data_IF_785187645690
#
_entry.id   IF_785187645690
#
_cell.length_a   1.000
_cell.length_b   1.000
_cell.length_c   1.000
_cell.angle_alpha   90.00
_cell.angle_beta   90.00
_cell.angle_gamma   90.00
#
_symmetry.space_group_name_H-M   'P 1'
#
loop_
_entity.id
_entity.type
_entity.pdbx_description
1 polymer ?
#
# COMPACT_ATOMS: atom_id res chain seq x y z
N UNK A 1 -0.24 15.37 19.16
CA UNK A 1 -1.11 13.94 19.10
C UNK A 1 -0.16 13.19 20.38
N UNK A 2 -0.84 12.04 21.44
CA UNK A 2 -0.29 11.31 22.51
C UNK A 2 -0.14 9.97 22.06
N UNK A 3 0.71 9.07 22.53
CA UNK A 3 1.15 7.54 22.32
C UNK A 3 -0.37 7.11 22.41
N UNK A 4 -1.20 7.49 23.52
CA UNK A 4 -2.02 7.12 24.91
C UNK A 4 -3.47 7.30 23.71
N UNK A 5 -3.51 8.47 23.24
CA UNK A 5 -4.43 8.86 22.03
C UNK A 5 -4.52 7.65 21.12
N UNK A 6 -3.71 7.67 20.25
CA UNK A 6 -3.17 6.89 19.22
C UNK A 6 -3.28 5.60 19.56
N UNK A 7 -3.23 4.79 20.96
CA UNK A 7 -3.49 3.76 20.97
C UNK A 7 -4.76 3.34 21.57
N UNK A 8 -5.40 4.41 22.00
CA UNK A 8 -7.37 4.28 22.39
C UNK A 8 -7.79 4.51 21.04
N UNK A 9 -7.78 4.93 20.37
CA UNK A 9 -8.17 5.44 19.20
C UNK A 9 -7.96 4.06 18.09
N UNK A 10 -7.15 3.29 17.86
CA UNK A 10 -6.52 2.07 17.01
C UNK A 10 -6.84 1.11 17.82
N UNK A 11 -7.14 0.90 19.00
CA UNK A 11 -7.39 -0.65 19.75
C UNK A 11 -8.73 -1.22 18.96
N UNK A 12 -8.32 -2.79 18.65
CA UNK A 12 -9.75 -3.16 18.14
C UNK A 12 -9.68 -2.90 16.27
N UNK A 13 -8.36 -2.01 16.09
CA UNK A 13 -8.87 -1.92 14.71
C UNK A 13 -8.13 -3.55 14.19
N UNK A 14 -8.93 -4.04 12.82
CA UNK A 14 -8.35 -5.62 12.27
C UNK A 14 -7.01 -5.11 11.67
N UNK A 15 -6.89 -3.62 11.06
CA UNK A 15 -5.94 -2.95 10.16
C UNK A 15 -5.95 -1.75 10.55
N UNK A 16 -4.48 -1.19 11.09
CA UNK A 16 -3.64 0.43 11.28
C UNK A 16 -2.81 0.64 9.82
N UNK A 17 -3.02 2.02 9.50
CA UNK A 17 -1.58 2.50 8.73
C UNK A 17 -1.02 3.14 9.75
N UNK A 18 0.69 3.14 9.23
CA UNK A 18 1.70 3.62 10.39
C UNK A 18 2.48 4.31 9.82
N UNK A 19 2.83 5.41 10.80
CA UNK A 19 3.59 6.69 9.97
C UNK A 19 4.59 6.19 11.62
N UNK A 20 5.79 7.45 11.01
CA UNK A 20 6.70 7.32 11.92
C UNK A 20 6.50 7.78 13.06
N UNK A 21 7.32 7.44 14.12
CA UNK A 21 7.45 7.51 15.31
C UNK A 21 5.89 6.82 15.94
N UNK A 22 6.02 6.58 17.75
CA UNK A 22 4.94 5.78 18.11
C UNK A 22 5.16 4.25 17.98
N UNK A 23 6.30 3.54 17.74
CA UNK A 23 7.06 2.17 17.65
C UNK A 23 5.85 1.19 18.73
N UNK A 24 6.31 2.25 20.06
CA UNK A 24 6.16 1.15 21.01
C UNK A 24 4.51 0.76 21.22
N UNK A 25 3.69 1.83 20.69
CA UNK A 25 2.06 1.86 20.65
C UNK A 25 2.03 0.93 19.40
N UNK A 26 2.50 0.96 18.19
CA UNK A 26 2.27 0.21 16.92
C UNK A 26 2.81 -1.45 17.45
N UNK A 27 3.61 -1.64 17.70
CA UNK A 27 3.82 -2.90 18.56
C UNK A 27 3.29 -3.25 19.60
N UNK A 28 2.35 -3.02 20.49
CA UNK A 28 1.09 -3.11 21.05
C UNK A 28 0.29 -3.75 20.64
N UNK A 29 -0.18 -2.81 19.25
CA UNK A 29 -1.26 -3.12 18.12
C UNK A 29 -1.03 -4.58 17.64
N UNK A 30 0.44 -4.55 16.98
CA UNK A 30 0.33 -5.98 16.63
C UNK A 30 0.35 -7.44 17.33
N UNK A 31 1.11 -6.88 19.11
CA UNK A 31 0.79 -8.03 19.49
C UNK A 31 -0.29 -8.63 20.20
N UNK A 32 -1.55 -7.40 19.50
CA UNK A 32 -3.07 -7.75 19.93
C UNK A 32 -3.82 -8.23 18.65
N UNK A 33 -3.09 -8.01 17.54
CA UNK A 33 -2.84 -9.17 16.36
C UNK A 33 -3.70 -7.77 15.19
N UNK A 34 -3.79 -6.82 15.13
CA UNK A 34 -4.10 -5.55 14.46
C UNK A 34 -2.64 -5.97 13.20
N UNK A 35 -3.10 -6.03 11.80
CA UNK A 35 -2.23 -5.79 10.53
C UNK A 35 -1.48 -4.14 10.74
N UNK A 36 -0.28 -4.31 10.19
CA UNK A 36 0.34 -2.67 10.28
C UNK A 36 0.46 -2.40 8.89
N UNK A 37 0.19 -1.81 7.88
CA UNK A 37 0.54 -1.55 6.77
C UNK A 37 1.30 -0.39 6.95
N UNK A 38 2.64 0.07 6.20
CA UNK A 38 3.65 0.98 5.97
C UNK A 38 3.20 1.69 4.72
N UNK A 39 3.19 3.32 4.70
CA UNK A 39 3.07 4.16 3.80
C UNK A 39 3.98 5.38 4.18
N UNK A 40 5.32 5.25 3.50
CA UNK A 40 6.45 6.19 4.09
C UNK A 40 6.21 7.85 3.50
N UNK A 41 5.49 7.67 2.19
CA UNK A 41 5.88 9.19 1.53
C UNK A 41 7.56 9.48 0.68
N UNK A 42 7.78 9.59 0.17
CA UNK A 42 8.92 10.25 -0.37
C UNK A 42 10.15 11.66 0.66
N UNK A 43 11.05 11.20 1.13
CA UNK A 43 12.03 11.95 1.58
C UNK A 43 13.46 11.76 0.86
N UNK A 44 14.16 12.70 0.66
CA UNK A 44 15.43 12.47 0.21
C UNK A 44 16.49 11.96 1.63
N UNK A 45 16.18 11.82 2.56
CA UNK A 45 16.98 10.96 3.52
C UNK A 45 16.72 9.28 3.67
N UNK A 46 15.40 9.10 3.17
CA UNK A 46 15.06 8.05 3.04
C UNK A 46 15.91 6.67 2.92
N UNK A 47 16.02 5.69 3.86
CA UNK A 47 17.10 4.58 3.88
C UNK A 47 16.65 3.48 4.56
N UNK A 48 16.59 2.22 4.20
CA UNK A 48 16.37 1.09 5.15
C UNK A 48 17.00 1.22 6.27
N UNK A 49 18.30 1.67 6.75
CA UNK A 49 18.48 2.25 7.78
C UNK A 49 17.70 3.05 8.97
N UNK A 50 16.86 4.19 8.40
CA UNK A 50 16.18 4.95 8.96
C UNK A 50 14.69 4.54 9.17
N UNK A 51 14.35 3.48 8.64
CA UNK A 51 12.83 2.68 8.48
C UNK A 51 12.78 1.64 9.01
N UNK A 52 14.01 0.89 9.54
CA UNK A 52 13.97 -0.55 9.75
C UNK A 52 13.47 -0.74 10.87
N UNK A 53 13.08 0.13 12.16
CA UNK A 53 12.11 -0.43 12.82
C UNK A 53 10.84 -0.74 12.65
N UNK A 54 10.43 0.36 11.65
CA UNK A 54 9.03 0.26 10.51
C UNK A 54 9.02 -1.17 9.94
N UNK A 55 10.05 -1.06 9.16
CA UNK A 55 9.81 -2.74 8.26
C UNK A 55 9.67 -3.92 8.61
N UNK A 56 10.44 -3.47 9.92
CA UNK A 56 10.30 -5.25 10.36
C UNK A 56 9.00 -5.51 11.82
N UNK A 57 8.47 -4.03 12.02
CA UNK A 57 7.51 -4.37 12.28
C UNK A 57 6.16 -3.87 11.68
N UNK A 58 5.85 -3.95 10.84
CA UNK A 58 4.85 -3.61 9.81
C UNK A 58 4.86 -5.24 8.84
N UNK A 59 3.37 -5.65 8.41
CA UNK A 59 3.06 -6.41 7.67
C UNK A 59 3.34 -6.52 6.12
N UNK A 60 2.67 -5.01 5.87
CA UNK A 60 2.89 -4.54 4.50
C UNK A 60 3.71 -3.18 4.38
N UNK A 61 4.12 -2.91 2.98
CA UNK A 61 4.68 -2.06 2.75
C UNK A 61 4.10 -1.19 1.45
N UNK A 62 3.55 -0.31 1.13
CA UNK A 62 2.64 -0.29 0.03
C UNK A 62 3.57 1.17 -0.80
N UNK A 63 5.30 0.95 -1.62
CA UNK A 63 5.92 2.09 -1.66
C UNK A 63 5.31 2.38 -2.88
N UNK A 64 5.87 3.26 -3.78
CA UNK A 64 5.92 3.55 -5.05
C UNK A 64 7.69 3.24 -5.47
N UNK A 65 7.70 3.14 -6.65
CA UNK A 65 8.92 2.91 -7.56
C UNK A 65 9.98 3.37 -6.73
N UNK A 66 10.01 5.42 -6.75
CA UNK A 66 11.03 6.06 -6.24
C UNK A 66 11.46 5.65 -4.83
N UNK A 67 10.11 5.71 -3.84
CA UNK A 67 10.22 5.13 -2.69
C UNK A 67 11.24 3.78 -2.16
N UNK A 68 10.73 2.92 -2.82
CA UNK A 68 10.79 1.60 -2.96
C UNK A 68 12.71 1.58 -3.43
N UNK A 69 12.95 1.72 -4.49
CA UNK A 69 14.42 2.37 -5.42
C UNK A 69 15.29 3.15 -3.89
N UNK A 70 14.95 4.13 -3.90
CA UNK A 70 15.04 5.15 -2.68
C UNK A 70 15.75 4.36 -1.28
N UNK A 71 14.79 3.59 -1.00
CA UNK A 71 15.25 3.14 0.41
C UNK A 71 15.58 2.23 0.38
N UNK A 72 15.58 0.95 -0.64
CA UNK A 72 16.76 -0.07 -0.98
C UNK A 72 17.94 0.09 -1.13
N UNK A 73 18.30 1.33 -1.77
CA UNK A 73 19.40 2.01 -2.50
C UNK A 73 19.35 0.60 -3.98
N UNK A 74 18.70 0.60 -5.02
CA UNK A 74 18.48 -0.13 -5.70
C UNK A 74 18.12 1.04 -6.78
N UNK A 75 18.40 0.15 -8.57
CA UNK A 75 18.66 1.22 -9.93
C UNK A 75 17.26 0.75 -10.45
N UNK A 76 16.63 0.00 -9.75
CA UNK A 76 15.03 -1.10 -10.92
C UNK A 76 14.56 -0.72 -9.70
N UNK A 77 13.26 -1.10 -10.07
CA UNK A 77 11.77 -1.53 -9.20
C UNK A 77 11.53 -3.10 -8.95
N UNK A 78 12.57 -3.53 -9.89
CA UNK A 78 12.84 -5.61 -9.33
C UNK A 78 13.97 -5.89 -8.83
N UNK A 79 14.80 -5.17 -8.33
CA UNK A 79 16.11 -5.19 -8.00
C UNK A 79 15.27 -4.40 -6.06
N UNK A 80 14.34 -3.74 -6.09
CA UNK A 80 13.52 -2.90 -5.19
C UNK A 80 12.85 -4.04 -4.39
N UNK A 81 12.27 -4.28 -5.26
CA UNK A 81 11.56 -6.11 -5.34
C UNK A 81 11.89 -7.07 -3.83
N UNK A 82 13.10 -6.97 -4.96
CA UNK A 82 14.17 -8.76 -3.81
C UNK A 82 14.22 -8.02 -3.09
N UNK A 83 14.79 -7.02 -2.62
CA UNK A 83 15.72 -6.25 -1.05
C UNK A 83 14.48 -6.20 -0.44
N UNK A 84 13.26 -5.92 -0.80
CA UNK A 84 12.07 -5.88 0.22
C UNK A 84 11.23 -7.31 0.58
N UNK A 85 11.67 -8.34 -0.19
CA UNK A 85 11.77 -9.55 0.30
C UNK A 85 11.91 -10.16 1.30
N UNK A 86 13.37 -9.76 1.60
CA UNK A 86 13.68 -10.08 3.08
C UNK A 86 12.99 -9.84 4.26
N UNK A 87 12.30 -8.74 3.83
CA UNK A 87 11.43 -8.17 4.76
C UNK A 87 9.89 -8.67 5.32
N UNK A 88 8.99 -8.58 3.80
CA UNK A 88 7.53 -8.97 4.03
C UNK A 88 7.51 -10.09 2.92
N UNK A 89 6.67 -10.75 3.40
CA UNK A 89 6.47 -12.13 2.93
C UNK A 89 5.69 -12.17 1.56
N UNK A 90 5.16 -10.45 1.43
CA UNK A 90 4.64 -10.42 0.25
C UNK A 90 4.58 -8.84 -0.21
N UNK A 91 5.67 -8.55 -0.88
CA UNK A 91 6.52 -7.24 -1.10
C UNK A 91 5.48 -6.59 -2.00
N UNK A 92 5.73 -5.73 -2.55
CA UNK A 92 5.20 -4.74 -3.67
C UNK A 92 5.69 -3.33 -4.01
N UNK A 93 5.35 -2.74 -5.04
CA UNK A 93 5.62 -1.21 -5.32
C UNK A 93 4.67 -0.95 -6.46
N UNK A 94 4.49 -0.49 -6.34
CA UNK A 94 3.68 0.49 -7.41
C UNK A 94 4.58 1.22 -8.52
N UNK A 95 3.94 0.87 -9.61
CA UNK A 95 4.47 1.34 -11.05
C UNK A 95 4.21 2.40 -11.57
N UNK A 96 3.02 3.49 -11.24
CA UNK A 96 2.39 4.30 -11.33
C UNK A 96 1.89 4.10 -12.58
N UNK A 97 2.03 4.28 -13.65
CA UNK A 97 1.05 4.10 -15.16
C UNK A 97 1.30 2.27 -15.40
N UNK A 98 2.64 2.21 -14.86
CA UNK A 98 2.16 0.84 -15.35
C UNK A 98 1.59 -0.47 -14.52
N UNK A 99 0.94 0.17 -13.56
CA UNK A 99 0.31 -0.29 -12.42
C UNK A 99 0.96 -0.77 -11.16
N UNK A 100 1.02 -2.42 -10.46
CA UNK A 100 1.67 -2.73 -9.43
C UNK A 100 2.41 -4.02 -9.88
N UNK A 101 4.04 -4.05 -9.01
CA UNK A 101 3.96 -5.10 -9.18
C UNK A 101 4.11 -5.60 -7.75
N UNK A 102 3.93 -7.13 -7.30
CA UNK A 102 3.95 -8.06 -6.27
C UNK A 102 4.88 -9.26 -6.36
N UNK A 103 4.64 -9.81 -5.24
CA UNK A 103 5.84 -11.13 -5.06
C UNK A 103 5.26 -11.90 -3.95
N UNK A 104 4.66 -13.07 -4.71
CA UNK A 104 4.20 -14.24 -3.97
C UNK A 104 4.97 -15.78 -3.68
N UNK A 105 5.32 -16.09 -3.06
CA UNK A 105 6.13 -17.31 -2.96
C UNK A 105 7.44 -17.02 -3.41
N UNK A 106 8.02 -16.06 -3.67
CA UNK A 106 9.41 -15.64 -4.50
C UNK A 106 8.81 -15.57 -5.96
N UNK A 107 7.73 -15.61 -6.65
CA UNK A 107 7.58 -15.32 -7.76
C UNK A 107 6.65 -13.49 -8.32
N UNK A 108 7.78 -13.10 -8.69
CA UNK A 108 7.38 -11.99 -9.61
C UNK A 108 5.51 -11.44 -10.10
N UNK A 109 4.86 -11.36 -9.73
CA UNK A 109 3.93 -10.49 -10.81
C UNK A 109 3.46 -9.28 -11.37
N UNK A 110 2.45 -8.80 -11.90
CA UNK A 110 2.16 -7.66 -12.12
C UNK A 110 0.77 -7.43 -12.24
N UNK A 111 -0.24 -6.33 -11.27
CA UNK A 111 -1.38 -6.20 -11.73
C UNK A 111 -1.67 -4.77 -12.26
N UNK A 112 -1.88 -4.98 -14.01
CA UNK A 112 -1.79 -3.65 -14.93
C UNK A 112 -3.08 -2.78 -14.59
N UNK A 113 -2.48 -1.06 -14.60
CA UNK A 113 -3.28 0.26 -14.66
C UNK A 113 -4.95 -0.50 -15.13
N UNK A 114 -6.04 0.11 -14.74
CA UNK A 114 -6.94 0.01 -15.23
C UNK A 114 -7.25 1.28 -16.47
N UNK A 115 -7.03 0.42 -17.85
CA UNK A 115 -7.43 1.53 -19.12
C UNK A 115 -7.75 2.11 -19.54
N UNK A 116 -9.19 2.19 -18.80
CA UNK A 116 -10.24 2.56 -19.05
C UNK A 116 -10.46 4.62 -17.90
N UNK A 117 -9.23 4.69 -17.20
CA UNK A 117 -9.53 5.20 -16.49
C UNK A 117 -7.90 6.77 -16.70
N UNK A 118 -8.77 7.67 -17.33
CA UNK A 118 -7.95 9.16 -17.94
C UNK A 118 -7.14 9.85 -17.12
N UNK A 119 -6.16 9.79 -17.19
CA UNK A 119 -5.37 10.58 -15.97
C UNK A 119 -5.26 11.52 -16.05
N UNK A 120 -5.86 12.61 -15.37
CA UNK A 120 -6.11 14.12 -15.35
C UNK A 120 -5.04 14.36 -14.29
N UNK A 121 -5.12 14.41 -13.26
CA UNK A 121 -4.29 14.62 -11.68
C UNK A 121 -4.13 13.29 -10.96
N UNK A 122 -2.39 13.32 -10.56
CA UNK A 122 -1.96 12.09 -9.42
C UNK A 122 -2.27 12.13 -8.22
N UNK A 123 -2.55 13.49 -7.85
CA UNK A 123 -2.66 14.04 -6.61
C UNK A 123 -4.30 13.06 -5.67
N UNK A 124 -3.45 12.33 -4.54
CA UNK A 124 -3.99 11.63 -3.93
C UNK A 124 -4.04 10.31 -4.42
N UNK A 125 -3.72 9.73 -5.63
CA UNK A 125 -3.84 8.26 -6.29
C UNK A 125 -3.11 7.15 -5.26
N UNK A 126 -2.39 7.84 -4.49
CA UNK A 126 -1.63 6.79 -3.31
C UNK A 126 -2.20 6.35 -2.62
N UNK A 127 -2.83 7.39 -1.47
CA UNK A 127 -3.89 7.66 -0.39
C UNK A 127 -4.85 6.47 -0.85
N UNK A 128 -5.73 6.90 -2.14
CA UNK A 128 -7.06 5.96 -2.73
C UNK A 128 -5.99 4.77 -3.35
N UNK A 129 -4.70 4.24 -3.37
CA UNK A 129 -4.52 2.78 -4.01
C UNK A 129 -4.38 2.25 -2.48
N UNK A 130 -3.87 2.90 -1.82
CA UNK A 130 -3.70 2.57 -0.17
C UNK A 130 -5.11 1.95 0.44
N UNK A 131 -6.15 3.02 0.44
CA UNK A 131 -7.21 2.70 0.72
C UNK A 131 -8.12 1.23 -0.01
N UNK A 132 -7.66 1.47 -1.31
CA UNK A 132 -8.13 0.33 -1.85
C UNK A 132 -7.67 -1.60 -1.25
N UNK A 133 -6.27 -1.42 -1.18
CA UNK A 133 -5.31 -1.77 -0.65
C UNK A 133 -6.09 -2.65 0.41
N UNK A 134 -6.14 -1.87 1.64
CA UNK A 134 -6.31 -1.94 3.07
C UNK A 134 -7.81 -2.38 2.68
N UNK A 135 -9.07 -2.21 2.38
CA UNK A 135 -10.12 -3.06 2.09
C UNK A 135 -10.01 -4.04 1.69
N UNK A 136 -9.25 -4.45 0.83
CA UNK A 136 -9.03 -5.58 0.68
C UNK A 136 -8.76 -7.02 1.66
N UNK A 137 -7.28 -6.24 2.13
CA UNK A 137 -7.48 -6.76 3.44
C UNK A 137 -7.72 -7.29 4.79
N UNK A 138 -8.55 -6.23 4.69
CA UNK A 138 -10.10 -5.97 5.57
C UNK A 138 -10.77 -7.02 5.32
N UNK A 139 -11.32 -7.18 4.19
CA UNK A 139 -11.88 -8.20 3.64
C UNK A 139 -11.27 -9.96 3.18
N UNK A 140 -10.33 -10.17 3.99
CA UNK A 140 -9.72 -11.49 3.46
C UNK A 140 -9.57 -11.91 2.19
N UNK A 141 -9.13 -10.78 1.47
CA UNK A 141 -8.96 -11.03 0.15
C UNK A 141 -7.37 -11.08 -0.43
N UNK A 142 -7.26 -12.09 -1.19
CA UNK A 142 -5.53 -13.10 -1.65
C UNK A 142 -5.39 -11.52 -1.62
N UNK A 143 -3.55 -11.29 -1.50
CA UNK A 143 -2.94 -10.16 -2.17
C UNK A 143 -3.03 -9.38 -3.11
N UNK A 144 -2.43 -10.30 -4.05
CA UNK A 144 -2.83 -9.76 -5.56
C UNK A 144 -4.21 -8.92 -6.10
N UNK A 145 -5.71 -9.29 -5.36
CA UNK A 145 -6.68 -8.97 -5.33
C UNK A 145 -6.79 -7.59 -4.71
N UNK A 146 -5.97 -7.70 -3.65
CA UNK A 146 -5.66 -6.44 -2.94
C UNK A 146 -5.50 -5.33 -3.74
N UNK A 147 -3.84 -5.46 -4.44
CA UNK A 147 -3.49 -4.98 -5.36
C UNK A 147 -4.29 -4.36 -6.28
N UNK A 148 -5.39 -5.37 -6.73
CA UNK A 148 -6.14 -4.72 -8.06
C UNK A 148 -7.63 -3.83 -7.20
N UNK A 149 -7.66 -4.12 -6.27
CA UNK A 149 -8.73 -3.37 -5.69
C UNK A 149 -7.66 -1.84 -5.33
N UNK A 150 -6.56 -1.76 -5.31
CA UNK A 150 -5.91 -0.31 -5.16
C UNK A 150 -5.56 0.33 -6.25
N UNK A 151 -5.54 -0.52 -7.69
CA UNK A 151 -5.14 -0.06 -8.68
C UNK A 151 -6.26 0.61 -9.57
N UNK A 152 -8.10 -0.30 -8.95
CA UNK A 152 -9.29 0.23 -9.10
C UNK A 152 -9.06 1.60 -8.70
N UNK A 153 -8.92 1.84 -7.45
CA UNK A 153 -9.58 3.08 -6.66
C UNK A 153 -8.61 4.14 -6.78
N UNK A 154 -6.92 4.05 -6.79
CA UNK A 154 -6.11 4.92 -7.35
C UNK A 154 -6.31 4.76 -8.53
N UNK A 155 -6.62 4.44 -9.36
CA UNK A 155 -7.29 4.39 -10.96
C UNK A 155 -8.34 6.14 -11.26
N UNK A 156 -9.16 5.60 -10.26
CA UNK A 156 -10.54 6.21 -10.24
C UNK A 156 -10.35 7.91 -10.00
N UNK A 157 -9.64 7.57 -9.01
CA UNK A 157 -8.69 8.86 -8.16
C UNK A 157 -7.99 9.60 -8.93
N UNK A 158 -7.35 9.40 -10.30
CA UNK A 158 -6.54 9.73 -11.00
C UNK A 158 -7.59 10.88 -12.26
N UNK A 159 -8.82 10.36 -12.34
CA UNK A 159 -9.63 10.99 -13.29
C UNK A 159 -10.50 11.87 -13.16
N UNK A 160 -9.80 12.92 -12.24
CA UNK A 160 -10.59 13.98 -11.64
C UNK A 160 -9.19 14.91 -11.06
N UNK A 161 -9.62 15.93 -10.66
CA UNK A 161 -8.55 17.19 -9.85
C UNK A 161 -8.75 17.51 -8.52
N UNK A 162 -7.73 16.91 -7.94
CA UNK A 162 -7.27 16.79 -6.42
C UNK A 162 -7.66 14.95 -5.97
N UNK A 163 -7.72 15.23 -4.61
CA UNK A 163 -7.59 13.77 -3.77
C UNK A 163 -9.22 13.03 -3.23
N UNK A 164 -9.90 14.07 -3.43
CA UNK A 164 -11.46 13.51 -2.93
C UNK A 164 -12.57 13.90 -4.16
N UNK A 165 -12.02 14.17 -5.63
CA UNK A 165 -13.48 14.88 -6.63
C UNK A 165 -13.90 13.51 -6.91
N UNK A 166 -12.84 12.51 -7.48
CA UNK A 166 -12.97 11.22 -8.27
C UNK A 166 -13.21 9.89 -7.34
N UNK A 167 -13.83 9.40 -7.16
CA UNK A 167 -14.02 7.62 -5.87
C UNK A 167 -15.03 7.03 -6.94
N UNK A 168 -14.63 5.59 -5.80
CA UNK A 168 -15.66 4.84 -6.52
C UNK A 168 -16.21 4.32 -4.98
N UNK A 169 -17.59 4.41 -4.71
CA UNK A 169 -18.64 3.22 -3.82
C UNK A 169 -18.18 2.20 -3.53
N UNK A 170 -18.13 1.37 -3.15
CA UNK A 170 -18.61 0.21 -2.58
C UNK A 170 -18.60 -0.89 -3.73
N UNK A 171 -20.12 -0.50 -3.73
CA UNK A 171 -20.94 -1.12 -4.72
C UNK A 171 -19.89 -1.09 -6.21
N UNK A 172 -20.00 -0.10 -6.74
CA UNK A 172 -18.56 0.14 -8.17
C UNK A 172 -17.78 -0.43 -7.85
N UNK A 173 -16.96 -0.21 -6.32
CA UNK A 173 -15.50 -1.16 -6.39
C UNK A 173 -15.43 -2.61 -6.68
N UNK A 174 -16.57 -3.38 -6.16
CA UNK A 174 -16.76 -4.15 -6.12
C UNK A 174 -17.21 -5.27 -7.42
N UNK A 175 -18.09 -3.65 -8.35
CA UNK A 175 -18.74 -4.53 -9.71
C UNK A 175 -17.03 -4.70 -10.81
N UNK A 176 -16.24 -3.82 -10.34
CA UNK A 176 -15.10 -3.21 -11.15
C UNK A 176 -13.84 -4.15 -10.82
N UNK A 177 -13.95 -4.60 -9.61
CA UNK A 177 -13.33 -6.05 -9.29
C UNK A 177 -13.95 -7.32 -10.07
N UNK A 178 -15.00 -7.33 -9.43
CA UNK A 178 -15.05 -8.80 -10.72
C UNK A 178 -14.95 -8.71 -12.36
N UNK A 179 -15.06 -7.15 -12.73
CA UNK A 179 -14.84 -7.34 -13.82
C UNK A 179 -13.59 -7.64 -14.64
N UNK A 180 -12.39 -6.81 -13.24
CA UNK A 180 -11.24 -7.23 -13.78
C UNK A 180 -10.15 -8.27 -13.06
N UNK A 181 -10.99 -9.07 -11.86
CA UNK A 181 -10.07 -10.11 -11.66
C UNK A 181 -9.59 -11.30 -12.18
N UNK A 182 -8.41 -11.42 -12.11
CA UNK A 182 -8.00 -12.48 -13.60
C UNK A 182 -8.77 -14.09 -12.55
N UNK A 183 -9.32 -14.74 -13.37
CA UNK A 183 -10.02 -16.53 -12.85
C UNK A 183 -8.77 -16.73 -11.86
#
# INVERSE_FOLDING_TARGET
VTAEKIYRMSKGAKIVEVQNGYYDVYRKLKDEGTLLVLDTGYTDDMSLSLYRDLIELCDYYVPNQKEAMKITETASPEDAISVLSRYFENPMVKLDKDGCMGMEGGKVFTVPVIDEYVRVDSTGAGDAFLAGFMYGLFNDYRFRDCILLGNLTGGKCVTGVGCLTEYLTEEELLKKFNEYKAE
#
